data_IF_776033597885
#
_entry.id   IF_776033597885
#
_cell.length_a   1.000
_cell.length_b   1.000
_cell.length_c   1.000
_cell.angle_alpha   90.00
_cell.angle_beta   90.00
_cell.angle_gamma   90.00
#
_symmetry.space_group_name_H-M   'P 1'
#
loop_
_entity.id
_entity.type
_entity.pdbx_description
1 polymer ?
#
# COMPACT_ATOMS: atom_id res chain seq x y z
N UNK A 1 11.93 22.17 12.97
CA UNK A 1 12.95 21.38 12.91
C UNK A 1 11.88 20.06 13.93
N UNK A 2 11.77 18.66 13.53
CA UNK A 2 11.92 17.24 13.54
C UNK A 2 10.09 17.06 13.50
N UNK A 3 9.95 16.72 12.21
CA UNK A 3 8.41 15.67 11.95
C UNK A 3 8.73 14.32 12.40
N UNK A 4 8.90 13.69 13.61
CA UNK A 4 8.36 12.29 14.01
C UNK A 4 7.08 11.48 13.13
N UNK A 5 7.43 11.23 12.43
CA UNK A 5 6.71 9.65 12.18
C UNK A 5 5.96 8.71 12.75
N UNK A 6 5.27 8.30 13.96
CA UNK A 6 4.87 7.50 14.99
C UNK A 6 4.18 6.30 13.82
N UNK A 7 4.68 5.33 13.09
CA UNK A 7 4.49 4.07 12.77
C UNK A 7 3.86 3.22 13.58
N UNK A 8 2.55 2.84 14.25
CA UNK A 8 1.89 1.82 14.94
C UNK A 8 1.46 0.56 14.48
N UNK A 9 2.30 -0.68 14.45
CA UNK A 9 1.69 -1.57 14.01
C UNK A 9 0.66 -2.63 15.19
N UNK A 10 -0.36 -3.26 14.63
CA UNK A 10 -1.22 -3.25 15.52
C UNK A 10 -1.90 -4.60 14.99
N UNK A 11 -1.22 -5.95 16.24
CA UNK A 11 -1.96 -7.28 15.48
C UNK A 11 -3.68 -7.31 15.52
N UNK A 12 -4.32 -8.18 14.85
CA UNK A 12 -5.73 -8.83 15.05
C UNK A 12 -6.46 -9.89 14.51
N UNK A 13 -6.71 -10.85 15.01
CA UNK A 13 -7.12 -11.85 14.70
C UNK A 13 -8.93 -12.17 15.45
N UNK A 14 -9.72 -12.42 14.12
CA UNK A 14 -11.30 -12.83 14.20
C UNK A 14 -12.36 -11.61 13.76
N UNK A 15 -12.77 -11.53 12.83
CA UNK A 15 -14.78 -12.04 13.02
C UNK A 15 -15.36 -11.76 11.79
N UNK A 16 -16.13 -12.65 10.92
CA UNK A 16 -17.03 -12.34 10.11
C UNK A 16 -18.42 -12.21 9.81
N UNK A 17 -19.02 -11.44 8.95
CA UNK A 17 -20.59 -11.10 8.43
C UNK A 17 -20.78 -9.86 8.15
N UNK A 18 -21.66 -9.81 6.92
CA UNK A 18 -22.61 -8.95 6.54
C UNK A 18 -23.05 -7.86 7.19
N UNK A 19 -23.39 -6.62 6.42
CA UNK A 19 -23.80 -6.59 5.23
C UNK A 19 -24.24 -4.60 4.47
N UNK A 20 -23.87 -4.37 3.83
CA UNK A 20 -24.52 -2.59 3.66
C UNK A 20 -25.11 -1.44 4.73
N UNK A 21 -23.92 -0.39 4.56
CA UNK A 21 -24.37 1.04 4.45
C UNK A 21 -23.68 1.89 4.38
N UNK A 22 -23.41 3.10 3.71
CA UNK A 22 -23.39 4.26 3.61
C UNK A 22 -23.13 5.04 4.71
N UNK A 23 -22.24 5.36 5.64
CA UNK A 23 -22.12 6.78 5.83
C UNK A 23 -20.38 6.67 6.85
N UNK A 24 -19.86 7.78 6.67
CA UNK A 24 -18.64 8.35 7.71
C UNK A 24 -19.65 7.97 9.01
N UNK A 25 -18.31 7.06 9.83
CA UNK A 25 -18.29 6.81 11.31
C UNK A 25 -16.78 6.49 11.48
N UNK A 26 -15.96 7.38 11.95
CA UNK A 26 -15.18 6.00 12.85
C UNK A 26 -15.18 5.54 13.88
N UNK A 27 -15.59 4.02 13.28
CA UNK A 27 -15.61 3.42 14.72
C UNK A 27 -14.73 1.88 14.48
N UNK A 28 -13.98 1.71 14.81
CA UNK A 28 -13.51 0.44 15.38
C UNK A 28 -13.11 -0.42 14.44
N UNK A 29 -11.19 -1.11 13.91
CA UNK A 29 -10.94 -1.95 13.90
C UNK A 29 -11.13 -3.34 13.94
N UNK A 30 -12.12 -3.88 12.66
CA UNK A 30 -11.67 -5.55 13.10
C UNK A 30 -10.44 -6.00 11.95
N UNK A 31 -9.67 -6.97 11.68
CA UNK A 31 -8.63 -7.31 11.12
C UNK A 31 -8.69 -7.26 9.88
N UNK A 32 -9.77 -7.58 9.11
CA UNK A 32 -10.10 -8.35 7.89
C UNK A 32 -10.48 -7.34 7.58
N UNK A 33 -10.76 -5.81 6.91
CA UNK A 33 -10.90 -5.49 5.72
C UNK A 33 -9.76 -4.97 4.61
N UNK A 34 -9.71 -6.36 3.84
CA UNK A 34 -9.10 -6.55 2.74
C UNK A 34 -9.61 -5.25 1.60
N UNK A 35 -8.57 -3.92 2.02
CA UNK A 35 -8.84 -2.99 1.01
C UNK A 35 -8.43 -3.00 -0.02
N UNK A 36 -9.73 -3.56 -1.35
CA UNK A 36 -9.33 -3.50 -2.55
C UNK A 36 -9.66 -2.50 -3.08
N UNK A 37 -10.02 -1.30 -2.26
CA UNK A 37 -10.00 -0.13 -2.79
C UNK A 37 -10.14 0.95 -1.67
N UNK A 38 -9.64 2.22 -1.79
CA UNK A 38 -9.21 3.52 -0.51
C UNK A 38 -9.77 4.73 -1.33
N UNK A 39 -10.55 6.05 -0.57
CA UNK A 39 -10.61 6.70 -1.13
C UNK A 39 -10.69 7.88 -0.26
N UNK A 40 -9.20 8.83 -0.33
CA UNK A 40 -9.10 10.09 0.30
C UNK A 40 -10.36 10.88 0.34
N UNK A 41 -10.21 11.79 1.65
CA UNK A 41 -10.77 12.57 2.50
C UNK A 41 -11.92 13.36 1.60
N UNK A 42 -11.14 13.95 0.32
CA UNK A 42 -12.27 14.90 -0.53
C UNK A 42 -12.92 13.83 -1.93
N UNK A 43 -12.64 12.65 -2.02
CA UNK A 43 -12.92 11.73 -3.26
C UNK A 43 -12.11 11.98 -4.27
N UNK A 44 -11.08 12.68 -4.34
CA UNK A 44 -10.05 12.94 -5.67
C UNK A 44 -9.41 11.89 -6.30
N UNK A 45 -9.00 11.33 -4.89
CA UNK A 45 -7.98 10.02 -5.45
C UNK A 45 -8.66 8.79 -4.61
N UNK A 46 -8.44 7.56 -5.71
CA UNK A 46 -9.03 6.64 -5.65
C UNK A 46 -7.51 5.36 -5.90
N UNK A 47 -7.42 4.79 -4.47
CA UNK A 47 -6.33 3.50 -4.83
C UNK A 47 -7.26 2.65 -4.57
N UNK A 48 -6.55 1.67 -5.55
CA UNK A 48 -7.84 0.26 -6.17
C UNK A 48 -6.48 -1.04 -6.44
N UNK A 49 -6.66 -2.08 -6.32
CA UNK A 49 -5.71 -3.24 -6.89
C UNK A 49 -6.25 -3.75 -8.15
N UNK A 50 -5.40 -3.94 -8.79
CA UNK A 50 -5.64 -5.13 -10.31
C UNK A 50 -4.87 -5.47 -10.81
N UNK A 51 -4.93 -6.24 -11.74
CA UNK A 51 -3.96 -7.22 -12.47
C UNK A 51 -4.23 -7.32 -14.25
N UNK A 52 -4.57 -5.68 -14.36
CA UNK A 52 -4.69 -5.46 -15.57
C UNK A 52 -3.80 -4.72 -15.85
N UNK A 53 -3.24 -5.09 -16.91
CA UNK A 53 -1.68 -5.27 -17.91
C UNK A 53 -2.10 -3.27 -18.50
N UNK A 54 -3.02 -3.02 -19.21
CA UNK A 54 -3.52 -1.93 -19.49
C UNK A 54 -3.95 -0.96 -19.25
N UNK A 55 -3.35 -0.12 -18.17
CA UNK A 55 -3.91 0.87 -16.84
C UNK A 55 -2.99 1.60 -17.22
N UNK A 56 -1.25 1.14 -17.26
CA UNK A 56 -0.11 1.85 -17.44
C UNK A 56 0.55 1.19 -18.22
N UNK A 57 1.43 1.53 -18.60
CA UNK A 57 2.57 0.76 -19.76
C UNK A 57 3.38 0.16 -19.37
N UNK A 58 3.87 0.88 -18.26
CA UNK A 58 4.90 0.36 -16.76
C UNK A 58 4.61 -1.18 -16.37
N UNK A 59 3.25 -1.12 -16.40
CA UNK A 59 2.71 -2.79 -15.70
C UNK A 59 2.93 -3.83 -16.75
N UNK A 60 3.74 -4.71 -15.44
CA UNK A 60 4.44 -5.81 -16.76
C UNK A 60 4.23 -7.15 -15.96
N UNK A 61 4.34 -7.26 -15.29
CA UNK A 61 4.80 -8.67 -14.15
C UNK A 61 3.11 -9.15 -14.19
N UNK A 62 2.06 -9.40 -14.92
CA UNK A 62 1.34 -9.99 -14.83
C UNK A 62 0.87 -10.47 -13.21
N UNK A 63 0.83 -9.85 -12.43
CA UNK A 63 0.88 -9.69 -10.98
C UNK A 63 -0.53 -8.41 -10.90
N UNK A 64 -1.01 -8.86 -9.07
CA UNK A 64 -2.12 -7.87 -8.67
C UNK A 64 -0.44 -6.68 -8.32
N UNK A 65 -1.28 -5.36 -8.96
CA UNK A 65 -0.53 -3.82 -7.95
C UNK A 65 -1.32 -3.06 -8.01
N UNK A 66 -0.74 -1.95 -6.83
CA UNK A 66 -1.49 -1.21 -6.34
C UNK A 66 -1.45 0.33 -8.00
N UNK A 67 -2.97 0.63 -7.53
CA UNK A 67 -2.73 1.81 -8.28
C UNK A 67 -3.41 2.83 -7.96
N UNK A 68 -3.18 3.85 -8.12
CA UNK A 68 -3.94 5.53 -7.93
C UNK A 68 -4.26 5.71 -9.02
N UNK A 69 -6.05 6.17 -8.90
CA UNK A 69 -6.37 7.03 -9.94
C UNK A 69 -6.80 8.40 -9.51
N UNK A 70 -6.37 9.21 -10.17
CA UNK A 70 -6.94 10.95 -10.15
C UNK A 70 -7.82 11.14 -10.70
N UNK A 71 -9.45 11.44 -10.52
CA UNK A 71 -10.43 11.83 -10.71
C UNK A 71 -10.56 12.73 -11.64
N UNK A 72 -10.15 14.25 -10.99
CA UNK A 72 -9.96 15.24 -11.42
C UNK A 72 -9.52 15.11 -13.01
N UNK A 73 -7.86 14.79 -12.93
CA UNK A 73 -7.40 14.74 -14.23
C UNK A 73 -7.63 13.25 -15.10
N UNK A 74 -8.25 11.95 -14.57
CA UNK A 74 -8.18 11.12 -15.14
C UNK A 74 -6.56 10.25 -15.23
N UNK A 75 -5.40 10.52 -14.30
CA UNK A 75 -4.77 9.65 -14.63
C UNK A 75 -4.64 8.60 -13.52
N UNK A 76 -3.74 7.71 -14.31
CA UNK A 76 -4.13 6.07 -12.92
C UNK A 76 -1.96 6.75 -13.17
N UNK A 77 -1.79 5.91 -12.37
CA UNK A 77 -0.45 6.06 -11.43
C UNK A 77 0.05 4.30 -10.90
N UNK A 78 0.90 3.68 -11.15
CA UNK A 78 1.63 2.80 -10.83
C UNK A 78 1.62 2.96 -9.18
N UNK A 79 1.63 2.08 -8.30
CA UNK A 79 1.71 2.68 -6.74
C UNK A 79 2.94 1.68 -6.76
N UNK A 80 2.92 0.22 -6.76
CA UNK A 80 3.70 -0.90 -6.57
C UNK A 80 5.24 -0.89 -7.67
N UNK A 81 5.64 0.42 -8.00
CA UNK A 81 6.56 0.50 -8.97
C UNK A 81 7.99 0.12 -8.30
N UNK A 82 8.77 -0.12 -8.50
CA UNK A 82 9.95 -1.22 -8.34
C UNK A 82 10.89 0.20 -8.41
N UNK A 83 12.33 0.37 -7.14
CA UNK A 83 12.70 1.57 -7.23
C UNK A 83 13.54 2.27 -8.14
N UNK A 84 13.29 1.96 -9.45
CA UNK A 84 13.82 2.61 -10.49
C UNK A 84 12.66 3.61 -11.00
N UNK A 85 11.40 2.86 -11.07
CA UNK A 85 10.39 4.06 -11.18
C UNK A 85 10.01 3.76 -12.61
N UNK A 86 10.58 2.17 -13.06
CA UNK A 86 10.55 1.74 -14.37
C UNK A 86 9.65 0.57 -15.09
N UNK A 87 9.02 -0.28 -13.85
CA UNK A 87 8.23 -1.41 -13.95
C UNK A 87 7.38 -1.81 -13.17
N UNK A 88 6.49 -2.22 -12.56
CA UNK A 88 6.01 -3.34 -11.61
C UNK A 88 7.04 -3.53 -10.79
N UNK A 89 6.63 -3.54 -10.06
CA UNK A 89 7.53 -4.27 -8.74
C UNK A 89 7.98 -6.07 -9.05
N UNK A 90 8.63 -6.65 -8.60
CA UNK A 90 9.07 -7.76 -9.11
C UNK A 90 9.63 -8.64 -8.06
N UNK A 91 9.91 -10.23 -7.60
CA UNK A 91 10.64 -10.62 -7.10
C UNK A 91 11.14 -12.03 -7.70
N UNK A 92 12.40 -12.65 -7.26
CA UNK A 92 12.61 -13.78 -7.82
C UNK A 92 12.18 -15.01 -7.19
N UNK A 93 11.16 -15.47 -6.69
CA UNK A 93 10.12 -16.02 -5.72
C UNK A 93 9.88 -17.29 -6.71
N UNK A 94 10.49 -17.84 -6.56
CA UNK A 94 9.99 -19.25 -6.83
C UNK A 94 8.44 -20.37 -6.52
N UNK A 95 8.39 -19.38 -5.73
CA UNK A 95 6.54 -19.79 -4.74
C UNK A 95 5.61 -19.49 -5.58
N UNK A 96 4.58 -20.01 -6.30
CA UNK A 96 3.48 -19.68 -7.26
C UNK A 96 2.24 -18.95 -6.50
N UNK A 97 2.57 -18.65 -5.47
CA UNK A 97 1.67 -18.26 -4.65
C UNK A 97 2.22 -16.67 -4.04
N UNK A 98 3.68 -16.28 -4.05
CA UNK A 98 4.17 -15.20 -4.59
C UNK A 98 4.47 -14.35 -5.48
N UNK A 99 3.51 -14.17 -6.56
CA UNK A 99 3.48 -13.75 -7.83
C UNK A 99 4.17 -12.25 -7.60
N UNK A 100 4.68 -11.75 -6.75
CA UNK A 100 5.17 -10.02 -6.95
C UNK A 100 3.87 -9.25 -6.61
N UNK A 101 2.35 -9.73 -5.99
CA UNK A 101 1.33 -9.04 -5.74
C UNK A 101 1.75 -8.28 -4.66
N UNK A 102 1.21 -6.97 -5.05
CA UNK A 102 0.64 -6.07 -4.11
C UNK A 102 -0.48 -5.56 -4.04
N UNK A 103 -1.27 -5.50 -2.34
CA UNK A 103 -2.55 -5.36 -2.45
C UNK A 103 -2.70 -4.64 -1.39
N UNK A 104 -4.01 -4.61 -0.54
CA UNK A 104 -4.34 -3.61 0.60
C UNK A 104 -4.07 -2.18 0.82
N UNK A 105 -4.25 -2.06 -0.68
CA UNK A 105 -3.55 -0.14 -0.01
C UNK A 105 -4.94 0.66 0.86
N UNK A 106 -3.84 1.42 1.16
CA UNK A 106 -4.55 3.10 2.11
C UNK A 106 -4.06 4.04 1.93
N UNK A 107 -5.07 4.94 1.40
CA UNK A 107 -4.47 6.33 1.35
C UNK A 107 -4.64 7.36 2.36
N UNK A 108 -3.81 8.24 2.48
CA UNK A 108 -3.91 9.88 3.48
C UNK A 108 -5.00 10.01 3.44
N UNK A 109 -5.27 11.05 4.26
CA UNK A 109 -6.88 12.24 4.32
C UNK A 109 -6.28 12.82 3.21
N UNK A 110 -5.36 13.69 3.16
CA UNK A 110 -4.92 14.66 1.57
C UNK A 110 -4.32 13.94 0.37
N UNK A 111 -4.79 12.99 0.15
CA UNK A 111 -4.15 11.80 -0.50
C UNK A 111 -2.58 11.65 -1.15
N UNK A 112 -1.52 12.15 -0.43
CA UNK A 112 -0.24 11.96 -0.76
C UNK A 112 0.57 10.79 -0.68
N UNK A 113 0.14 10.18 0.20
CA UNK A 113 0.86 8.96 0.56
C UNK A 113 -0.22 7.47 0.16
N UNK A 114 0.31 6.30 0.08
CA UNK A 114 -0.25 5.28 -0.30
C UNK A 114 0.19 4.50 0.98
N UNK A 115 -0.24 4.03 1.83
CA UNK A 115 0.50 2.61 2.25
C UNK A 115 -0.42 1.37 1.90
N UNK A 116 1.07 0.34 1.39
CA UNK A 116 0.35 -1.29 0.96
C UNK A 116 0.80 -2.27 1.02
N UNK A 117 0.82 -3.34 0.74
CA UNK A 117 1.49 -4.72 0.94
C UNK A 117 2.16 -4.85 0.23
N UNK A 118 3.36 -5.80 -0.15
CA UNK A 118 3.87 -6.11 -1.73
C UNK A 118 4.63 -7.73 -1.25
N UNK A 119 4.57 -8.30 -2.12
CA UNK A 119 5.62 -9.45 -2.10
C UNK A 119 6.86 -9.30 -2.78
N UNK A 120 6.77 -8.13 -3.45
CA UNK A 120 7.81 -8.10 -3.88
C UNK A 120 8.93 -7.33 -3.37
N UNK A 121 10.11 -7.72 -4.11
CA UNK A 121 11.57 -7.66 -3.30
C UNK A 121 12.23 -6.31 -3.80
N UNK A 122 11.88 -5.73 -4.72
CA UNK A 122 12.28 -5.11 -5.75
C UNK A 122 12.04 -3.07 -5.15
N UNK A 123 11.08 -2.81 -5.06
CA UNK A 123 10.28 -1.82 -4.33
C UNK A 123 11.21 -1.08 -3.61
N UNK A 124 12.58 -1.11 -3.00
CA UNK A 124 12.92 -0.85 -2.13
C UNK A 124 14.73 -1.52 -2.30
N UNK A 125 15.66 -1.35 -2.16
CA UNK A 125 17.05 -1.81 -2.05
C UNK A 125 17.12 -2.70 -1.05
N UNK A 126 16.77 -2.56 0.20
CA UNK A 126 16.69 -3.29 1.39
C UNK A 126 15.52 -4.10 1.72
N UNK A 127 14.90 -4.30 1.00
CA UNK A 127 13.76 -5.87 1.04
C UNK A 127 14.45 -6.86 0.91
N UNK A 128 14.81 -7.85 1.80
CA UNK A 128 15.80 -9.01 1.59
C UNK A 128 15.12 -10.57 1.91
N UNK A 129 13.73 -10.44 2.39
CA UNK A 129 13.46 -11.47 3.15
C UNK A 129 11.97 -12.38 2.43
N UNK A 130 12.23 -12.13 1.47
CA UNK A 130 11.38 -12.93 0.35
C UNK A 130 9.79 -13.04 0.54
N UNK A 131 9.12 -12.37 1.80
CA UNK A 131 8.36 -12.00 2.33
C UNK A 131 7.26 -11.05 2.00
N UNK A 132 6.01 -11.05 2.84
CA UNK A 132 5.48 -9.33 2.32
C UNK A 132 5.75 -8.51 3.56
N UNK A 133 5.80 -7.52 2.95
CA UNK A 133 5.91 -6.28 3.79
C UNK A 133 4.93 -5.29 3.40
N UNK A 134 5.44 -4.37 4.53
CA UNK A 134 4.78 -2.76 4.19
C UNK A 134 5.15 -1.87 3.90
N UNK A 135 4.95 -1.28 2.43
CA UNK A 135 5.47 -0.13 2.33
C UNK A 135 4.62 1.48 2.02
N UNK A 136 4.96 2.39 2.22
CA UNK A 136 4.65 3.40 1.80
C UNK A 136 4.78 4.32 0.87
N UNK A 137 4.29 4.73 -0.19
CA UNK A 137 4.69 6.02 -1.07
C UNK A 137 3.94 6.94 -1.31
N UNK A 138 5.12 7.56 -1.13
CA UNK A 138 4.71 9.25 -1.32
C UNK A 138 4.62 9.89 -2.87
N UNK A 139 3.54 9.81 -3.33
CA UNK A 139 3.13 10.25 -4.74
C UNK A 139 3.46 11.93 -5.18
N UNK A 140 3.63 13.11 -4.53
CA UNK A 140 4.43 13.63 -4.97
C UNK A 140 5.68 13.67 -4.72
N UNK A 141 7.34 13.17 -4.30
CA UNK A 141 7.61 13.00 -4.87
C UNK A 141 8.30 11.88 -5.36
N UNK A 142 7.28 10.65 -5.64
CA UNK A 142 8.12 9.59 -6.47
C UNK A 142 8.95 8.32 -5.17
N UNK A 143 8.53 8.40 -4.14
CA UNK A 143 9.50 7.53 -3.45
C UNK A 143 8.50 6.83 -2.80
N UNK A 144 9.46 5.48 -2.44
CA UNK A 144 9.15 4.14 -1.74
C UNK A 144 10.01 4.03 -0.47
N UNK A 145 9.02 3.82 0.44
CA UNK A 145 10.10 3.65 1.63
C UNK A 145 9.29 2.18 2.48
N UNK A 146 10.07 0.92 2.70
CA UNK A 146 9.55 -0.04 3.58
C UNK A 146 9.67 0.63 4.95
N UNK A 147 8.21 0.45 5.28
CA UNK A 147 7.99 0.29 7.26
C UNK A 147 8.25 -0.94 7.58
N UNK A 148 8.09 -1.75 7.43
CA UNK A 148 8.06 -3.27 8.25
C UNK A 148 9.51 -3.49 8.79
N UNK A 149 9.95 -2.53 8.97
CA UNK A 149 11.39 -2.99 9.46
C UNK A 149 12.19 -3.82 10.47
N UNK A 150 13.00 -4.45 10.34
CA UNK A 150 13.75 -5.18 11.83
C UNK A 150 13.84 -4.39 13.47
N UNK A 151 14.35 -4.95 13.84
CA UNK A 151 14.06 -4.34 15.20
C UNK A 151 15.49 -3.43 15.26
N UNK A 152 16.37 -3.83 14.63
CA UNK A 152 17.84 -2.58 14.35
C UNK A 152 17.53 -1.83 13.23
N UNK A 153 16.37 -1.30 12.58
CA UNK A 153 16.20 -0.78 11.43
C UNK A 153 16.34 -0.72 10.61
N UNK A 154 16.95 -2.06 9.76
CA UNK A 154 17.82 -1.95 8.67
C UNK A 154 17.28 -2.40 7.57
N UNK A 155 16.94 -4.09 7.44
CA UNK A 155 15.89 -4.75 6.94
C UNK A 155 14.44 -5.08 6.93
N UNK A 156 14.01 -5.56 6.14
CA UNK A 156 13.08 -6.20 6.50
C UNK A 156 12.83 -6.71 7.99
N UNK A 157 11.46 -6.55 8.31
CA UNK A 157 10.95 -7.53 9.65
C UNK A 157 10.65 -8.62 9.41
N UNK A 158 9.98 -9.61 10.74
CA UNK A 158 8.97 -11.05 10.28
C UNK A 158 7.61 -10.46 9.57
N UNK A 159 6.73 -11.20 8.76
CA UNK A 159 5.75 -11.26 7.91
C UNK A 159 4.49 -11.10 9.62
N UNK A 160 3.39 -10.15 8.61
CA UNK A 160 2.12 -10.36 9.71
C UNK A 160 2.04 -8.57 10.03
N UNK A 161 2.60 -7.74 9.40
CA UNK A 161 2.46 -5.93 10.02
C UNK A 161 1.59 -5.72 8.33
N UNK A 162 0.36 -5.16 8.81
CA UNK A 162 -0.62 -4.60 8.67
C UNK A 162 -0.60 -3.25 8.06
N UNK A 163 -0.56 -2.45 7.08
CA UNK A 163 -0.59 -0.90 6.73
C UNK A 163 -1.73 0.35 7.48
N UNK A 164 -1.89 0.90 8.32
CA UNK A 164 -2.73 1.98 8.51
C UNK A 164 -2.31 3.29 8.51
N UNK A 165 -2.89 4.09 7.88
CA UNK A 165 -2.59 5.60 7.56
C UNK A 165 -4.22 5.90 8.09
N UNK A 166 -3.55 7.30 8.73
CA UNK A 166 -4.67 8.24 9.29
C UNK A 166 -5.37 8.68 8.46
N UNK A 167 -7.13 8.83 8.13
CA UNK A 167 -7.69 9.73 6.93
C UNK A 167 -7.86 10.97 7.92
N UNK A 168 -7.17 11.51 9.03
CA UNK A 168 -7.80 12.56 9.61
C UNK A 168 -6.32 13.37 9.61
N UNK A 169 -6.30 14.18 8.73
CA UNK A 169 -5.15 15.03 9.28
C UNK A 169 -6.34 16.80 9.39
N UNK A 170 -5.67 16.86 11.13
CA UNK A 170 -6.44 18.12 11.41
C UNK A 170 -4.95 19.28 12.24
N UNK A 171 -4.92 19.67 10.84
CA UNK A 171 -4.57 21.59 11.73
C UNK A 171 -5.20 22.02 12.85
N UNK A 172 -4.64 21.86 13.92
CA UNK A 172 -4.78 22.77 14.87
C UNK A 172 -3.24 23.40 15.33
#
# INVERSE_FOLDING_TARGET
MNTQLDLISVNLNGFSGNSDSASLGVLAATPYISRLSDVNADGRYVAFVSRASDLVSTDSNNADDVFVHDRLTGTTTLVSVNSSGTNSGTNNSTNPLNRSSSYDPILSGDGRYVAFMSYASDLVANDTNDSSDVFVRDLVTGTTTLVSINYSGTTSGSPGSYPFISSYDRDQ
#
